data_IF_309017299196
#
_entry.id   IF_309017299196
#
_cell.length_a   1.000
_cell.length_b   1.000
_cell.length_c   1.000
_cell.angle_alpha   90.00
_cell.angle_beta   90.00
_cell.angle_gamma   90.00
#
_symmetry.space_group_name_H-M   'P 1'
#
loop_
_entity.id
_entity.type
_entity.pdbx_description
1 polymer ?
#
# COMPACT_ATOMS: atom_id res chain seq x y z
N UNK A 1 -12.24 12.36 0.81
CA UNK A 1 -11.46 13.72 0.41
C UNK A 1 -9.51 13.22 0.39
N UNK A 2 -9.27 13.48 -0.79
CA UNK A 2 -7.75 12.86 -0.86
C UNK A 2 -6.66 12.90 0.28
N UNK A 3 -6.88 13.97 1.33
CA UNK A 3 -6.21 14.35 2.34
C UNK A 3 -6.49 13.07 3.10
N UNK A 4 -7.77 12.69 3.37
CA UNK A 4 -8.01 11.65 4.15
C UNK A 4 -7.39 9.90 3.69
N UNK A 5 -7.73 9.97 2.21
CA UNK A 5 -6.76 8.49 1.56
C UNK A 5 -5.34 8.69 1.79
N UNK A 6 -4.43 9.85 1.58
CA UNK A 6 -2.95 10.07 1.90
C UNK A 6 -2.83 9.70 3.03
N UNK A 7 -3.18 10.05 4.21
CA UNK A 7 -3.28 9.95 5.47
C UNK A 7 -3.30 8.44 6.21
N UNK A 8 -4.07 7.65 5.62
CA UNK A 8 -4.87 6.30 5.60
C UNK A 8 -3.75 5.69 4.79
N UNK A 9 -3.67 5.48 3.63
CA UNK A 9 -2.83 4.70 2.95
C UNK A 9 -1.27 4.94 3.81
N UNK A 10 -1.11 6.19 3.86
CA UNK A 10 0.55 6.34 4.66
C UNK A 10 0.56 5.43 5.79
N UNK A 11 -0.60 5.26 7.06
CA UNK A 11 -0.27 4.49 7.75
C UNK A 11 -0.43 3.29 7.71
N UNK A 12 -1.41 2.46 6.78
CA UNK A 12 -1.26 1.31 6.49
C UNK A 12 -0.29 0.60 5.42
N UNK A 13 0.44 1.95 5.29
CA UNK A 13 2.14 0.91 4.61
C UNK A 13 3.20 1.37 5.42
N UNK A 14 2.55 2.06 6.23
CA UNK A 14 3.62 1.90 7.36
C UNK A 14 3.77 0.54 8.44
N UNK A 15 2.04 0.43 8.82
CA UNK A 15 2.05 -0.81 9.69
C UNK A 15 2.37 -2.26 8.33
N UNK A 16 2.11 -2.37 7.35
CA UNK A 16 2.52 -3.34 6.66
C UNK A 16 3.75 -3.36 6.39
N UNK A 17 4.96 -2.30 6.20
CA UNK A 17 6.15 -2.69 6.59
C UNK A 17 6.60 -3.37 7.33
N UNK A 18 6.18 -2.67 8.36
CA UNK A 18 6.57 -3.42 10.06
C UNK A 18 6.16 -4.82 9.99
N UNK A 19 5.18 -5.47 9.67
CA UNK A 19 4.29 -6.54 9.74
C UNK A 19 5.71 -7.44 8.99
N UNK A 20 5.73 -7.01 7.86
CA UNK A 20 6.50 -7.93 7.00
C UNK A 20 7.85 -7.97 7.54
N UNK A 21 8.34 -6.99 8.00
CA UNK A 21 10.05 -7.22 8.69
C UNK A 21 9.38 -8.14 9.78
N UNK A 22 8.26 -8.16 10.83
CA UNK A 22 8.20 -9.36 11.67
C UNK A 22 7.72 -10.29 11.49
N UNK A 23 7.82 -10.62 10.03
CA UNK A 23 7.42 -11.74 9.62
C UNK A 23 5.48 -12.11 9.72
N UNK A 24 5.01 -11.37 10.13
CA UNK A 24 3.39 -11.05 10.58
C UNK A 24 2.44 -10.93 9.11
N UNK A 25 2.37 -12.23 8.24
CA UNK A 25 1.76 -12.64 7.30
C UNK A 25 0.42 -11.96 7.25
N UNK A 26 -0.65 -12.22 8.29
CA UNK A 26 -1.68 -11.47 8.31
C UNK A 26 -1.68 -10.22 8.52
N UNK A 27 -1.30 -9.44 9.23
CA UNK A 27 -1.20 -7.74 9.59
C UNK A 27 -1.09 -7.28 8.04
N UNK A 28 -0.16 -7.80 7.27
CA UNK A 28 0.25 -7.99 6.08
C UNK A 28 -0.35 -7.67 5.14
N UNK A 29 -1.17 -8.85 4.77
CA UNK A 29 -2.09 -9.00 4.11
C UNK A 29 -3.79 -8.24 4.56
N UNK A 30 -3.81 -8.17 5.20
CA UNK A 30 -4.80 -7.63 5.97
C UNK A 30 -4.64 -5.68 5.72
N UNK A 31 -3.32 -5.18 6.24
CA UNK A 31 -2.72 -3.67 5.78
C UNK A 31 -3.42 -3.00 4.26
N UNK A 32 -2.63 -4.39 3.28
CA UNK A 32 -2.48 -4.24 1.82
C UNK A 32 -4.16 -4.39 1.28
N UNK A 33 -4.81 -5.18 2.10
CA UNK A 33 -6.37 -5.02 1.29
C UNK A 33 -6.90 -4.07 1.74
N UNK A 34 -6.66 -3.10 2.83
CA UNK A 34 -6.52 -1.42 3.15
C UNK A 34 -6.58 -0.64 2.56
N UNK A 35 -5.28 -0.48 2.01
CA UNK A 35 -4.42 -0.08 0.63
C UNK A 35 -5.67 -0.16 -0.42
N UNK A 36 -5.45 -1.39 -1.11
CA UNK A 36 -6.14 -1.37 -2.16
C UNK A 36 -7.54 -0.88 -1.90
N UNK A 37 -8.76 -1.58 -0.97
CA UNK A 37 -10.22 -0.47 -0.55
C UNK A 37 -9.92 0.84 -1.08
N UNK A 38 -8.82 1.53 -0.32
CA UNK A 38 -9.11 3.28 -0.19
C UNK A 38 -8.48 3.41 -1.48
N UNK A 39 -7.52 2.84 -2.35
CA UNK A 39 -7.40 3.59 -3.32
C UNK A 39 -8.06 3.46 -4.75
N UNK A 40 -8.85 2.54 -4.66
CA UNK A 40 -9.77 2.22 -5.53
C UNK A 40 -11.16 3.50 -5.77
N UNK A 41 -11.42 3.62 -4.07
CA UNK A 41 -12.01 4.80 -4.26
C UNK A 41 -11.89 6.29 -4.56
N UNK A 42 -10.68 6.63 -4.77
CA UNK A 42 -9.65 7.77 -5.20
C UNK A 42 -8.89 7.88 -6.81
N UNK A 43 -9.70 6.66 -7.61
CA UNK A 43 -9.41 6.93 -8.91
C UNK A 43 -7.35 6.34 -9.39
N UNK A 44 -6.62 5.72 -8.27
CA UNK A 44 -5.39 5.68 -7.89
C UNK A 44 -5.04 4.28 -8.72
N UNK A 45 -5.44 3.95 -9.94
CA UNK A 45 -5.59 3.27 -11.01
C UNK A 45 -4.44 1.77 -10.63
N UNK A 46 -3.21 2.35 -10.56
CA UNK A 46 -2.06 1.21 -10.16
C UNK A 46 -1.84 0.59 -8.80
N UNK A 47 -2.15 1.52 -7.70
CA UNK A 47 -2.43 1.29 -6.59
C UNK A 47 -3.04 0.14 -5.74
N UNK A 48 -4.19 -0.46 -6.13
CA UNK A 48 -4.87 -1.43 -6.03
C UNK A 48 -4.32 -2.96 -6.03
N UNK A 49 -3.97 -2.82 -7.85
CA UNK A 49 -2.95 -4.07 -7.98
C UNK A 49 -1.60 -4.24 -7.87
N UNK A 50 -1.09 -3.69 -6.97
CA UNK A 50 0.35 -3.61 -6.65
C UNK A 50 -0.43 -4.38 -5.21
N UNK A 51 -1.20 -3.24 -4.27
CA UNK A 51 -1.56 -3.71 -3.44
C UNK A 51 -1.95 -5.54 -2.39
N UNK A 52 -3.14 -5.75 -4.15
CA UNK A 52 -3.28 -7.02 -4.62
C UNK A 52 -2.63 -8.28 -4.14
N UNK A 53 -1.32 -8.05 -5.39
CA UNK A 53 -0.07 -9.00 -5.54
C UNK A 53 0.84 -8.69 -4.39
N UNK A 54 1.05 -7.89 -3.23
CA UNK A 54 1.11 -8.28 -1.83
C UNK A 54 0.56 -8.83 -1.24
N UNK A 55 -0.64 -8.47 -1.40
CA UNK A 55 -1.93 -9.31 -0.43
C UNK A 55 -1.85 -10.84 -0.97
N UNK A 56 -1.71 -11.50 -1.92
CA UNK A 56 -1.65 -12.96 -2.45
C UNK A 56 0.06 -13.57 -2.07
N UNK A 57 0.91 -12.44 -1.94
CA UNK A 57 1.87 -13.18 -2.22
C UNK A 57 2.43 -13.16 -0.03
N UNK A 58 1.50 -12.66 0.46
CA UNK A 58 1.49 -13.08 2.10
C UNK A 58 0.93 -13.81 2.34
N UNK A 59 -0.38 -14.58 1.81
CA UNK A 59 -0.90 -15.75 1.32
C UNK A 59 -0.40 -16.94 1.34
N UNK A 60 0.68 -16.84 0.17
CA UNK A 60 0.89 -17.63 -0.60
C UNK A 60 2.18 -17.80 0.18
N UNK A 61 2.63 -17.35 1.40
CA UNK A 61 4.10 -17.27 1.98
C UNK A 61 4.99 -17.04 1.02
N UNK A 62 5.11 -15.98 0.01
CA UNK A 62 6.11 -16.18 -1.04
C UNK A 62 6.74 -14.56 -0.65
N UNK A 63 8.03 -14.28 0.03
CA UNK A 63 8.26 -13.09 1.04
C UNK A 63 9.24 -12.46 0.01
N UNK A 64 9.86 -12.96 -0.54
CA UNK A 64 10.73 -12.48 -1.78
C UNK A 64 10.67 -11.34 -2.73
N UNK A 65 9.07 -11.29 -3.06
CA UNK A 65 8.64 -10.67 -4.42
C UNK A 65 7.74 -9.33 -3.17
N UNK A 66 7.74 -9.62 -2.34
CA UNK A 66 7.28 -8.21 -1.31
C UNK A 66 7.91 -7.08 -1.32
N UNK A 67 8.96 -6.92 -1.13
CA UNK A 67 9.79 -5.59 -0.42
C UNK A 67 9.75 -4.72 -1.77
N UNK A 68 9.58 -5.50 -3.22
CA UNK A 68 9.79 -4.85 -4.29
C UNK A 68 8.19 -3.68 -4.47
N UNK A 69 7.17 -5.03 -3.99
CA UNK A 69 5.80 -4.44 -4.00
C UNK A 69 5.91 -3.16 -3.61
N UNK A 70 6.17 -3.42 -1.73
CA UNK A 70 6.28 -2.23 -0.75
C UNK A 70 7.02 -1.19 -1.27
N UNK A 71 7.61 -1.47 -2.14
CA UNK A 71 8.52 -0.06 -2.57
C UNK A 71 7.56 0.84 -3.69
N UNK A 72 7.41 -0.43 -5.15
CA UNK A 72 6.55 0.90 -5.63
C UNK A 72 5.36 0.92 -4.95
N UNK A 73 4.38 0.54 -3.94
CA UNK A 73 3.35 1.37 -2.89
C UNK A 73 3.71 2.66 -2.60
N UNK A 74 5.17 2.40 -1.79
CA UNK A 74 5.75 3.65 -1.23
C UNK A 74 6.10 5.29 -2.45
N UNK A 75 6.33 4.63 -3.22
CA UNK A 75 6.62 5.42 -4.78
C UNK A 75 5.42 6.44 -5.14
N UNK A 76 4.33 5.17 -5.46
CA UNK A 76 3.24 5.66 -6.03
C UNK A 76 2.10 6.85 -5.01
N UNK A 77 2.26 6.32 -3.49
CA UNK A 77 2.19 7.39 -2.17
C UNK A 77 2.94 8.97 -2.55
N UNK A 78 4.37 8.54 -2.48
CA UNK A 78 4.81 10.03 -2.77
C UNK A 78 4.57 10.68 -3.38
N UNK A 79 4.36 10.25 -4.74
CA UNK A 79 3.82 10.71 -6.11
C UNK A 79 2.31 11.78 -6.25
N UNK A 80 1.28 10.77 -5.22
CA UNK A 80 0.21 11.16 -5.06
C UNK A 80 0.17 12.40 -4.24
N UNK A 81 1.02 12.36 -3.42
CA UNK A 81 1.47 13.62 -1.93
C UNK A 81 1.96 14.70 -2.56
N UNK A 82 3.14 14.44 -3.61
CA UNK A 82 3.66 15.05 -4.56
C UNK A 82 3.00 15.93 -5.60
N UNK A 83 1.82 15.59 -6.46
CA UNK A 83 1.29 16.01 -7.02
C UNK A 83 0.19 16.77 -6.08
N UNK A 84 -1.18 16.51 -5.07
CA UNK A 84 -1.62 16.94 -4.07
C UNK A 84 -0.82 18.66 -3.83
N UNK A 85 0.48 18.80 -3.51
CA UNK A 85 0.99 19.61 -3.24
C UNK A 85 1.50 20.79 -4.22
N UNK A 86 1.13 20.43 -5.43
CA UNK A 86 1.79 21.51 -6.32
C UNK A 86 0.46 21.92 -7.18
N UNK A 87 -0.86 21.00 -7.23
CA UNK A 87 -2.19 21.39 -7.55
C UNK A 87 -3.26 21.93 -6.72
N UNK A 88 -2.92 22.52 -5.06
CA UNK A 88 -3.58 22.95 -4.46
C UNK A 88 -2.35 23.81 -3.96
#
# INVERSE_FOLDING_TARGET
MLGAFISNTEMYLEQAIAAFASNDMETLALRTHQIKGSSSTVGVRFMPEIAAKVQKYAQQNKPQEIPQLLQQLKELLARVKHWQRNNF
#
